data_IF_738523284184
#
_entry.id   IF_738523284184
#
_cell.length_a   1.000
_cell.length_b   1.000
_cell.length_c   1.000
_cell.angle_alpha   90.00
_cell.angle_beta   90.00
_cell.angle_gamma   90.00
#
_symmetry.space_group_name_H-M   'P 1'
#
loop_
_entity.id
_entity.type
_entity.pdbx_description
1 polymer ?
#
# COMPACT_ATOMS: atom_id res chain seq x y z
N UNK A 1 -39.73 12.89 -3.27
CA UNK A 1 -39.20 11.69 -3.22
C UNK A 1 -37.89 11.57 -3.24
N UNK A 2 -37.46 10.70 -1.93
CA UNK A 2 -36.55 10.33 -1.54
C UNK A 2 -35.04 9.97 -2.29
N UNK A 3 -33.71 10.52 -2.66
CA UNK A 3 -32.77 9.62 -2.87
C UNK A 3 -32.73 8.35 -2.64
N UNK A 4 -33.20 7.18 -3.34
CA UNK A 4 -32.83 5.95 -3.62
C UNK A 4 -30.67 5.68 -2.90
N UNK A 5 -30.65 5.21 -1.65
CA UNK A 5 -28.94 5.07 -1.64
C UNK A 5 -28.96 4.16 -2.06
N UNK A 6 -27.68 3.80 -2.99
CA UNK A 6 -27.28 2.39 -3.57
C UNK A 6 -25.93 2.88 -3.36
N UNK A 7 -25.79 1.55 -2.58
CA UNK A 7 -24.86 1.14 -1.54
C UNK A 7 -24.11 -0.22 -2.33
N UNK A 8 -22.64 0.01 -2.04
CA UNK A 8 -22.36 -0.96 -3.33
C UNK A 8 -20.93 -1.38 -2.21
N UNK A 9 -20.93 -2.79 -2.27
CA UNK A 9 -19.69 -3.56 -1.33
C UNK A 9 -18.79 -3.88 -2.30
N UNK A 10 -17.40 -3.53 -1.59
CA UNK A 10 -16.19 -3.48 -2.26
C UNK A 10 -15.36 -4.96 -1.58
N UNK A 11 -14.99 -5.83 -2.25
CA UNK A 11 -14.24 -7.08 -1.56
C UNK A 11 -12.84 -7.14 -2.24
N UNK A 12 -11.83 -7.48 -1.21
CA UNK A 12 -10.86 -8.50 -1.43
C UNK A 12 -10.38 -9.35 -0.50
N UNK A 13 -10.42 -10.82 -1.55
CA UNK A 13 -10.17 -11.84 0.13
C UNK A 13 -9.06 -12.54 -0.99
N UNK A 14 -8.70 -13.89 -0.39
CA UNK A 14 -8.13 -14.99 -0.82
C UNK A 14 -6.32 -14.86 -1.87
N UNK A 15 -5.63 -13.78 -1.84
CA UNK A 15 -4.74 -13.60 -2.09
C UNK A 15 -3.79 -12.72 -0.89
N UNK A 16 -3.93 -11.85 -0.66
CA UNK A 16 -2.91 -10.78 0.26
C UNK A 16 -3.97 -9.52 0.88
N UNK A 17 -4.19 -9.40 2.46
CA UNK A 17 -4.35 -8.65 2.99
C UNK A 17 -6.26 -8.20 2.60
N UNK A 18 -6.42 -9.38 3.15
CA UNK A 18 -8.30 -9.48 3.32
C UNK A 18 -9.26 -8.33 3.47
N UNK A 19 -10.15 -7.72 3.19
CA UNK A 19 -10.32 -6.31 3.03
C UNK A 19 -11.95 -5.87 2.66
N UNK A 20 -12.89 -5.37 3.34
CA UNK A 20 -14.45 -5.03 2.51
C UNK A 20 -14.12 -3.39 2.56
N UNK A 21 -15.36 -3.14 2.22
CA UNK A 21 -15.17 -1.65 2.02
C UNK A 21 -16.94 -1.18 1.79
N UNK A 22 -17.82 -0.52 2.15
CA UNK A 22 -19.36 -0.08 1.84
C UNK A 22 -19.31 1.36 1.43
N UNK A 23 -19.89 1.38 0.23
CA UNK A 23 -19.45 3.14 -0.44
C UNK A 23 -21.33 3.32 -1.17
N UNK A 24 -21.37 4.89 -0.89
CA UNK A 24 -23.01 5.47 -1.03
C UNK A 24 -22.33 5.85 -2.27
N UNK A 25 -22.66 5.70 -3.55
CA UNK A 25 -22.29 6.01 -4.78
C UNK A 25 -23.09 7.07 -5.18
N UNK A 26 -24.74 7.14 -4.84
CA UNK A 26 -25.09 8.41 -5.04
C UNK A 26 -24.66 9.47 -4.49
N UNK A 27 -24.31 10.05 -3.39
CA UNK A 27 -24.29 10.96 -2.73
C UNK A 27 -22.74 11.84 -2.76
N UNK A 28 -22.00 11.72 -3.90
CA UNK A 28 -21.06 12.14 -4.30
C UNK A 28 -19.59 10.47 -4.22
N UNK A 29 -19.99 9.85 -3.68
CA UNK A 29 -18.96 8.52 -3.73
C UNK A 29 -18.80 8.87 -2.10
N UNK A 30 -19.58 8.67 -0.83
CA UNK A 30 -19.06 8.02 0.33
C UNK A 30 -18.94 7.43 0.98
N UNK A 31 -17.21 6.89 1.36
CA UNK A 31 -17.06 6.16 1.91
C UNK A 31 -17.71 5.60 3.37
N UNK A 32 -18.73 5.07 3.52
CA UNK A 32 -19.44 3.99 4.95
C UNK A 32 -18.35 3.62 6.04
N UNK A 33 -17.64 2.85 5.53
CA UNK A 33 -16.95 2.40 6.19
C UNK A 33 -15.70 1.12 5.04
N UNK A 34 -14.97 0.96 5.84
CA UNK A 34 -13.47 0.13 5.32
C UNK A 34 -12.86 -0.70 5.97
N UNK A 35 -12.32 -1.79 6.17
CA UNK A 35 -11.95 -2.48 7.58
C UNK A 35 -10.84 -3.66 6.09
N UNK A 36 -9.74 -4.45 7.59
CA UNK A 36 -9.02 -5.12 7.00
C UNK A 36 -9.63 -6.31 8.16
N UNK A 37 -9.15 -7.55 7.15
CA UNK A 37 -9.83 -8.80 8.12
C UNK A 37 -8.65 -8.97 9.45
N UNK A 38 -7.28 -8.64 8.91
CA UNK A 38 -6.16 -8.64 10.30
C UNK A 38 -7.00 -8.08 11.67
N UNK A 39 -7.73 -6.74 11.73
CA UNK A 39 -8.01 -5.82 12.68
C UNK A 39 -8.92 -6.71 13.32
N UNK A 40 -9.64 -7.64 12.70
CA UNK A 40 -10.94 -8.80 13.77
C UNK A 40 -10.12 -10.16 13.93
N UNK A 41 -9.24 -10.53 13.31
CA UNK A 41 -8.58 -11.95 12.84
C UNK A 41 -7.33 -11.97 13.85
N UNK A 42 -6.47 -10.60 14.45
CA UNK A 42 -5.54 -10.27 14.85
C UNK A 42 -4.27 -11.51 13.93
N UNK A 43 -4.66 -11.70 12.78
CA UNK A 43 -3.42 -12.59 11.69
C UNK A 43 -3.25 -11.73 10.94
N UNK A 44 -1.67 -11.60 11.35
CA UNK A 44 -0.87 -10.53 10.31
C UNK A 44 -1.74 -10.75 8.80
N UNK A 45 -1.67 -9.97 7.85
CA UNK A 45 -2.11 -9.93 6.62
C UNK A 45 -2.51 -11.10 6.03
N UNK A 46 -3.87 -11.17 7.03
CA UNK A 46 -4.91 -12.27 7.02
C UNK A 46 -5.27 -12.55 5.57
N UNK A 47 -5.38 -13.63 4.95
CA UNK A 47 -5.38 -13.62 3.29
C UNK A 47 -7.60 -14.15 3.43
N UNK A 48 -8.30 -14.09 4.32
CA UNK A 48 -9.57 -14.64 4.45
C UNK A 48 -10.16 -13.33 5.56
N UNK A 49 -11.74 -13.65 4.66
CA UNK A 49 -12.61 -12.78 5.73
C UNK A 49 -12.62 -13.56 7.06
N UNK A 50 -13.42 -12.93 8.13
CA UNK A 50 -14.09 -13.61 9.31
C UNK A 50 -14.90 -12.94 9.35
N UNK A 51 -15.96 -14.13 9.92
CA UNK A 51 -17.69 -13.36 10.39
C UNK A 51 -17.94 -12.09 10.69
N UNK A 52 -16.39 -11.34 11.64
CA UNK A 52 -16.82 -10.49 12.43
C UNK A 52 -16.89 -9.20 11.71
N UNK A 53 -15.62 -8.95 10.69
CA UNK A 53 -15.51 -8.06 9.64
C UNK A 53 -16.70 -8.29 8.78
N UNK A 54 -17.62 -9.23 8.54
CA UNK A 54 -18.77 -9.71 7.73
C UNK A 54 -19.92 -9.08 8.13
N UNK A 55 -19.81 -9.67 9.80
CA UNK A 55 -21.00 -8.73 10.01
C UNK A 55 -21.02 -7.52 10.28
N UNK A 56 -19.86 -6.66 10.67
CA UNK A 56 -19.86 -5.10 10.90
C UNK A 56 -20.47 -4.46 9.39
N UNK A 57 -19.98 -5.87 8.61
CA UNK A 57 -19.96 -5.08 6.63
C UNK A 57 -21.58 -4.56 6.92
N UNK A 58 -21.92 -5.92 6.68
CA UNK A 58 -23.64 -6.13 6.82
C UNK A 58 -24.09 -4.87 7.51
N UNK A 59 -24.05 -4.61 8.66
CA UNK A 59 -24.94 -3.19 9.62
C UNK A 59 -25.48 -2.36 8.19
N UNK A 60 -24.23 -2.02 7.23
CA UNK A 60 -24.49 -1.05 6.58
C UNK A 60 -25.57 -1.28 5.26
N UNK A 61 -25.52 -2.72 5.24
CA UNK A 61 -26.31 -3.32 3.97
C UNK A 61 -28.06 -2.56 4.13
N UNK A 62 -28.89 -2.98 3.07
CA UNK A 62 -28.84 -3.93 2.09
C UNK A 62 -27.85 -3.30 1.07
N UNK A 63 -27.28 -4.01 0.19
CA UNK A 63 -26.28 -3.56 -1.03
C UNK A 63 -26.95 -3.99 -2.51
N UNK A 64 -26.91 -3.16 -3.11
CA UNK A 64 -27.04 -2.88 -4.48
C UNK A 64 -26.56 -3.57 -5.49
N UNK A 65 -25.02 -3.94 -5.09
CA UNK A 65 -24.36 -4.39 -5.79
C UNK A 65 -23.15 -5.20 -4.94
N UNK A 66 -22.54 -5.88 -5.38
CA UNK A 66 -20.97 -6.84 -4.96
C UNK A 66 -19.80 -6.81 -5.82
N UNK A 67 -18.92 -6.14 -5.31
CA UNK A 67 -17.87 -6.15 -6.46
C UNK A 67 -16.49 -6.81 -5.66
N UNK A 68 -16.08 -7.26 -6.72
CA UNK A 68 -14.51 -8.00 -6.21
C UNK A 68 -13.54 -7.38 -7.27
N UNK A 69 -12.30 -7.44 -6.51
CA UNK A 69 -11.30 -6.85 -6.90
C UNK A 69 -10.01 -7.04 -7.91
N UNK A 70 -10.57 -8.55 -8.23
CA UNK A 70 -9.30 -9.39 -9.48
C UNK A 70 -10.27 -10.01 -9.96
N UNK A 71 -9.83 -10.54 -11.08
CA UNK A 71 -10.42 -11.70 -12.19
C UNK A 71 -10.15 -12.93 -12.16
N UNK A 72 -10.58 -13.80 -10.97
CA UNK A 72 -10.10 -15.20 -10.84
C UNK A 72 -9.87 -16.27 -11.83
N UNK A 73 -10.91 -15.79 -12.79
CA UNK A 73 -10.04 -17.28 -14.05
C UNK A 73 -8.85 -16.54 -14.70
N UNK A 74 -8.75 -15.50 -14.49
CA UNK A 74 -7.10 -14.94 -15.07
C UNK A 74 -6.27 -15.21 -14.61
N UNK A 75 -6.39 -15.02 -12.94
CA UNK A 75 -5.21 -15.60 -12.13
C UNK A 75 -5.06 -17.09 -12.15
N UNK A 76 -6.16 -17.80 -12.35
CA UNK A 76 -6.11 -19.48 -12.32
C UNK A 76 -5.46 -19.78 -14.07
N UNK A 77 -5.43 -18.90 -14.98
CA UNK A 77 -4.79 -19.07 -16.14
C UNK A 77 -3.44 -18.60 -15.80
N UNK A 78 -2.96 -17.82 -15.01
CA UNK A 78 -1.29 -17.58 -15.11
C UNK A 78 -1.16 -18.75 -13.81
N UNK A 79 -1.91 -19.12 -12.87
CA UNK A 79 -1.00 -20.18 -11.84
C UNK A 79 -0.80 -21.04 -12.51
N UNK A 80 -2.08 -21.82 -13.32
CA UNK A 80 -1.73 -23.11 -14.14
C UNK A 80 -0.40 -23.08 -14.92
N UNK A 81 -0.16 -21.58 -15.70
CA UNK A 81 1.08 -21.70 -16.98
C UNK A 81 2.10 -21.20 -16.05
N UNK A 82 2.23 -21.01 -14.54
CA UNK A 82 3.39 -21.11 -13.47
C UNK A 82 3.58 -22.49 -12.57
N UNK A 83 2.63 -23.31 -13.19
CA UNK A 83 2.89 -25.07 -12.82
C UNK A 83 2.17 -25.34 -11.11
N UNK A 84 1.26 -24.67 -11.52
CA UNK A 84 0.28 -24.21 -9.79
C UNK A 84 -0.76 -24.90 -10.04
N UNK A 85 -0.68 -26.34 -10.52
CA UNK A 85 -1.85 -26.73 -10.97
C UNK A 85 -2.79 -27.22 -9.98
N UNK A 86 -2.23 -27.45 -8.47
CA UNK A 86 -2.85 -27.57 -7.43
C UNK A 86 -3.89 -26.07 -7.23
N UNK A 87 -3.35 -25.25 -7.02
CA UNK A 87 -4.16 -24.08 -6.67
C UNK A 87 -5.04 -23.94 -8.23
N UNK A 88 -4.65 -23.44 -9.48
CA UNK A 88 -5.44 -23.50 -10.72
C UNK A 88 -6.91 -23.89 -10.99
N UNK A 89 -6.52 -25.06 -10.22
CA UNK A 89 -7.70 -26.50 -10.68
C UNK A 89 -8.64 -26.10 -9.32
N UNK A 90 -8.14 -26.22 -7.99
CA UNK A 90 -9.22 -26.45 -7.01
C UNK A 90 -10.35 -25.22 -6.96
N UNK A 91 -11.57 -25.70 -7.31
CA UNK A 91 -13.15 -24.80 -6.96
C UNK A 91 -13.07 -24.18 -5.08
N UNK A 92 -12.50 -24.77 -5.22
CA UNK A 92 -12.09 -24.33 -3.66
C UNK A 92 -11.85 -22.46 -3.47
N UNK A 93 -10.49 -22.36 -4.20
CA UNK A 93 -10.00 -21.08 -4.52
C UNK A 93 -10.56 -20.06 -5.63
N UNK A 94 -11.88 -20.36 -5.56
CA UNK A 94 -13.24 -19.77 -5.93
C UNK A 94 -13.63 -18.38 -5.36
N UNK A 95 -13.68 -17.20 -5.25
CA UNK A 95 -13.48 -16.67 -4.62
C UNK A 95 -15.17 -16.43 -4.13
N UNK A 96 -16.08 -16.76 -4.82
CA UNK A 96 -17.61 -17.19 -4.32
C UNK A 96 -18.31 -18.17 -3.82
N UNK A 97 -17.00 -19.29 -3.48
CA UNK A 97 -17.15 -20.39 -2.42
C UNK A 97 -16.50 -19.60 -1.31
N UNK A 98 -16.09 -18.79 -0.98
CA UNK A 98 -14.95 -18.72 0.17
C UNK A 98 -16.53 -17.64 0.43
N UNK A 99 -16.88 -16.43 0.01
CA UNK A 99 -17.99 -15.41 0.77
C UNK A 99 -19.02 -16.43 0.54
N UNK A 100 -19.69 -17.44 0.29
CA UNK A 100 -21.10 -18.40 0.44
C UNK A 100 -21.10 -18.62 1.99
N UNK A 101 -20.22 -19.09 2.59
CA UNK A 101 -19.92 -19.38 4.37
C UNK A 101 -20.62 -18.35 4.64
N UNK A 102 -20.60 -17.22 4.34
CA UNK A 102 -20.77 -15.95 5.20
C UNK A 102 -22.06 -15.27 4.62
N UNK A 103 -22.98 -16.14 3.59
CA UNK A 103 -24.06 -15.44 2.98
C UNK A 103 -24.30 -14.64 1.56
N UNK A 104 -23.02 -14.21 1.64
CA UNK A 104 -22.98 -13.51 0.19
C UNK A 104 -22.85 -14.65 -1.09
N UNK A 105 -23.87 -14.33 -1.36
CA UNK A 105 -24.54 -15.66 -2.41
C UNK A 105 -23.84 -15.43 -4.31
N UNK A 106 -23.38 -14.15 -4.02
CA UNK A 106 -23.42 -13.48 -5.46
C UNK A 106 -22.11 -12.14 -5.59
N UNK A 107 -21.56 -12.68 -6.94
CA UNK A 107 -20.52 -11.31 -6.66
C UNK A 107 -20.87 -10.95 -8.23
N UNK A 108 -21.62 -9.58 -8.34
CA UNK A 108 -22.01 -8.86 -9.34
C UNK A 108 -20.98 -8.33 -10.79
N UNK A 109 -19.91 -7.95 -10.30
CA UNK A 109 -19.09 -7.78 -11.15
C UNK A 109 -17.38 -8.15 -10.96
N UNK A 110 -16.57 -8.34 -11.13
CA UNK A 110 -15.30 -8.76 -11.16
C UNK A 110 -14.73 -7.35 -11.70
N UNK A 111 -13.61 -6.49 -11.36
CA UNK A 111 -12.50 -5.65 -11.47
C UNK A 111 -11.04 -6.49 -11.88
N UNK A 112 -9.99 -6.02 -13.00
CA UNK A 112 -9.24 -6.77 -12.78
C UNK A 112 -7.95 -5.64 -11.68
N UNK A 113 -7.28 -6.44 -10.89
CA UNK A 113 -6.20 -6.12 -9.93
C UNK A 113 -5.79 -5.23 -9.94
N UNK A 114 -5.04 -4.96 -11.02
CA UNK A 114 -4.37 -3.53 -11.57
C UNK A 114 -5.63 -1.92 -11.71
N UNK A 115 -6.63 -2.53 -12.63
CA UNK A 115 -7.53 -1.78 -12.63
C UNK A 115 -7.76 -0.96 -11.18
N UNK A 116 -8.15 -2.07 -9.80
CA UNK A 116 -8.45 -1.06 -8.78
C UNK A 116 -7.52 -0.95 -7.76
N UNK A 117 -6.28 -1.17 -8.37
CA UNK A 117 -5.31 0.00 -7.15
C UNK A 117 -4.71 1.11 -8.49
N UNK A 118 -4.93 0.72 -9.27
CA UNK A 118 -5.32 2.50 -9.98
C UNK A 118 -6.52 3.26 -9.85
N UNK A 119 -7.50 2.49 -9.40
CA UNK A 119 -8.55 3.24 -9.44
C UNK A 119 -8.26 3.52 -7.95
N UNK A 120 -8.25 2.58 -7.18
CA UNK A 120 -7.83 3.16 -5.41
C UNK A 120 -7.02 4.61 -5.31
N UNK A 121 -6.39 4.67 -6.55
CA UNK A 121 -5.26 5.90 -6.26
C UNK A 121 -6.27 7.23 -6.89
N UNK A 122 -6.44 6.31 -8.07
CA UNK A 122 -7.03 8.00 -9.07
C UNK A 122 -8.17 8.80 -8.37
N UNK A 123 -9.05 7.81 -8.35
CA UNK A 123 -10.96 8.14 -7.61
C UNK A 123 -10.81 8.56 -6.22
N UNK A 124 -9.63 8.39 -4.99
CA UNK A 124 -9.36 9.15 -3.93
C UNK A 124 -8.68 10.71 -4.16
N UNK A 125 -7.63 10.71 -5.30
CA UNK A 125 -7.19 12.00 -5.24
C UNK A 125 -7.68 13.03 -6.01
N UNK A 126 -7.51 14.22 -5.47
CA UNK A 126 -7.41 15.56 -5.64
C UNK A 126 -7.28 15.78 -7.25
N UNK A 127 -6.54 15.02 -8.24
CA UNK A 127 -6.32 15.16 -9.30
C UNK A 127 -7.52 15.04 -10.54
N UNK A 128 -7.88 16.10 -11.69
CA UNK A 128 -8.70 15.03 -12.18
C UNK A 128 -7.94 14.67 -13.56
N UNK A 129 -6.24 15.52 -13.89
CA UNK A 129 -5.47 15.04 -14.40
C UNK A 129 -4.27 14.67 -14.05
N UNK A 130 -3.84 13.26 -14.52
CA UNK A 130 -2.83 13.11 -14.05
C UNK A 130 -2.02 11.56 -14.36
N UNK A 131 -0.89 11.28 -14.70
CA UNK A 131 -0.54 9.63 -14.74
C UNK A 131 -0.55 8.77 -13.35
N UNK A 132 -0.85 7.75 -13.42
CA UNK A 132 -1.57 6.49 -12.51
C UNK A 132 -0.49 5.63 -12.97
N UNK A 133 0.57 5.56 -11.95
CA UNK A 133 1.54 4.26 -11.67
C UNK A 133 0.79 3.35 -10.83
N UNK A 134 0.87 1.76 -11.03
CA UNK A 134 0.80 0.58 -10.40
C UNK A 134 2.09 -0.07 -9.81
N UNK A 135 2.26 -0.51 -8.67
CA UNK A 135 3.77 -1.00 -9.17
C UNK A 135 3.57 -2.24 -7.92
N UNK A 136 3.33 -3.64 -8.22
CA UNK A 136 2.74 -4.97 -7.25
C UNK A 136 3.97 -5.82 -7.82
N UNK A 137 3.46 -6.84 -6.62
CA UNK A 137 4.19 -8.12 -7.08
C UNK A 137 3.60 -9.39 -8.06
N UNK A 138 2.23 -9.04 -7.69
CA UNK A 138 1.75 -9.59 -9.36
C UNK A 138 0.13 -9.82 -9.19
N UNK A 139 -0.49 -9.15 -9.77
CA UNK A 139 -1.82 -9.08 -9.72
C UNK A 139 -2.26 -10.37 -10.65
N UNK A 140 -3.57 -10.45 -11.60
CA UNK A 140 -3.66 -11.35 -12.39
C UNK A 140 -2.17 -11.86 -13.49
N UNK A 141 -2.22 -11.46 -14.26
CA UNK A 141 -1.26 -11.15 -15.14
C UNK A 141 0.23 -9.69 -14.68
N UNK A 142 -0.37 -8.80 -14.38
CA UNK A 142 -0.15 -7.82 -14.45
C UNK A 142 0.95 -7.70 -13.50
N UNK A 143 2.17 -6.44 -13.08
CA UNK A 143 2.95 -6.56 -12.09
C UNK A 143 3.20 -5.06 -12.44
N UNK A 144 3.35 -4.24 -13.15
CA UNK A 144 3.49 -2.61 -13.74
C UNK A 144 2.46 -2.57 -14.57
N UNK A 145 1.57 -1.24 -14.31
CA UNK A 145 0.72 -0.71 -15.20
C UNK A 145 0.56 0.89 -15.06
N UNK A 146 0.70 1.23 -16.13
CA UNK A 146 0.75 2.96 -16.70
C UNK A 146 -0.82 2.95 -17.05
N UNK A 147 -1.17 4.22 -16.31
CA UNK A 147 -2.06 4.63 -17.21
C UNK A 147 -2.36 6.02 -17.33
N UNK A 148 -3.50 6.99 -18.01
CA UNK A 148 -3.52 8.22 -18.06
C UNK A 148 -4.91 8.62 -17.26
N UNK A 149 -5.37 9.20 -16.32
CA UNK A 149 -6.58 9.98 -15.50
C UNK A 149 -6.69 10.75 -15.74
N UNK A 150 -8.09 11.13 -16.99
CA UNK A 150 -8.60 12.80 -17.10
C UNK A 150 -10.06 12.60 -17.23
N UNK A 151 -10.64 13.57 -16.91
CA UNK A 151 -11.91 13.85 -16.77
C UNK A 151 -12.81 12.84 -16.14
N UNK A 152 -12.38 12.55 -15.33
CA UNK A 152 -12.60 10.75 -14.16
C UNK A 152 -12.69 9.73 -14.99
N UNK A 153 -12.01 9.52 -15.93
CA UNK A 153 -11.75 8.09 -16.80
C UNK A 153 -10.30 7.65 -16.53
N UNK A 154 -10.27 6.57 -16.80
CA UNK A 154 -8.74 5.86 -16.72
C UNK A 154 -8.21 5.15 -17.60
N UNK A 155 -7.35 5.61 -18.85
CA UNK A 155 -6.90 4.69 -20.24
C UNK A 155 -5.59 4.40 -19.77
N UNK A 156 -5.93 3.05 -19.92
CA UNK A 156 -3.90 1.80 -19.79
C UNK A 156 -3.49 2.29 -20.65
N UNK A 157 -1.82 2.42 -20.89
CA UNK A 157 -0.96 3.29 -21.51
C UNK A 157 0.12 1.63 -21.82
N UNK A 158 0.28 0.90 -20.63
CA UNK A 158 1.27 0.32 -20.79
C UNK A 158 1.31 -0.40 -19.44
N UNK A 159 1.72 -2.01 -19.69
CA UNK A 159 1.54 -3.35 -18.64
C UNK A 159 2.93 -3.89 -18.70
N UNK A 160 3.20 -4.12 -17.80
CA UNK A 160 4.54 -5.15 -17.47
C UNK A 160 4.20 -6.28 -17.42
N UNK A 161 3.94 -8.02 -17.35
CA UNK A 161 3.44 -8.84 -17.34
C UNK A 161 4.29 -9.90 -16.24
N UNK A 162 3.74 -10.74 -15.73
CA UNK A 162 4.52 -12.03 -14.87
C UNK A 162 5.53 -12.64 -15.83
N UNK A 163 6.63 -12.80 -15.87
CA UNK A 163 7.51 -12.90 -14.64
C UNK A 163 8.11 -11.50 -14.53
N UNK A 164 8.30 -11.22 -15.08
CA UNK A 164 8.86 -9.63 -15.00
C UNK A 164 8.13 -8.21 -13.82
N UNK A 165 8.70 -8.71 -12.31
CA UNK A 165 7.99 -8.22 -11.27
C UNK A 165 9.15 -7.52 -10.05
N UNK A 166 9.25 -6.06 -9.94
CA UNK A 166 10.09 -5.48 -9.16
C UNK A 166 9.63 -5.84 -7.51
N UNK A 167 8.19 -6.60 -7.72
CA UNK A 167 7.89 -6.68 -6.05
C UNK A 167 8.50 -7.71 -5.94
N UNK A 168 8.58 -8.55 -6.91
CA UNK A 168 8.75 -10.07 -6.50
C UNK A 168 10.35 -9.89 -6.21
N UNK A 169 11.17 -9.37 -7.31
CA UNK A 169 12.37 -9.44 -7.00
C UNK A 169 12.65 -8.41 -5.79
N UNK A 170 12.06 -7.78 -5.23
CA UNK A 170 12.17 -7.29 -3.90
C UNK A 170 12.40 -8.55 -2.53
N UNK A 171 10.71 -9.65 -3.12
CA UNK A 171 10.41 -10.89 -1.89
C UNK A 171 11.23 -11.35 -2.19
N UNK A 172 11.89 -11.76 -3.37
CA UNK A 172 13.23 -12.64 -3.38
C UNK A 172 14.17 -12.52 -2.49
N UNK A 173 14.62 -11.34 -2.42
CA UNK A 173 15.86 -11.09 -1.59
C UNK A 173 14.95 -10.68 0.00
N UNK A 174 14.33 -10.24 0.46
CA UNK A 174 13.26 -10.20 1.54
C UNK A 174 13.57 -12.15 2.14
N UNK A 175 12.78 -12.80 1.02
CA UNK A 175 13.60 -14.18 1.43
C UNK A 175 14.87 -14.29 1.58
N UNK A 176 15.57 -14.21 1.07
CA UNK A 176 16.96 -14.15 0.86
C UNK A 176 17.68 -13.62 2.37
N UNK A 177 17.78 -12.61 2.93
CA UNK A 177 17.46 -12.56 4.23
C UNK A 177 16.93 -13.20 5.50
N UNK A 178 16.47 -14.36 4.87
CA UNK A 178 15.87 -14.51 6.46
C UNK A 178 13.91 -14.10 6.67
N UNK A 179 13.30 -13.23 5.95
CA UNK A 179 12.46 -12.69 6.09
C UNK A 179 10.86 -13.63 5.52
N UNK A 180 10.15 -13.17 6.00
CA UNK A 180 9.38 -13.76 4.82
C UNK A 180 8.93 -13.03 4.01
N UNK A 181 8.89 -13.39 2.78
CA UNK A 181 7.99 -12.76 1.43
C UNK A 181 6.72 -12.52 1.65
N UNK A 182 6.15 -11.72 0.71
CA UNK A 182 4.83 -10.84 0.89
C UNK A 182 4.57 -10.49 2.01
N UNK A 183 5.22 -10.42 3.30
CA UNK A 183 5.30 -9.75 4.74
C UNK A 183 5.46 -9.38 4.80
N UNK A 184 7.30 -9.36 4.90
CA UNK A 184 7.92 -8.75 5.91
C UNK A 184 9.04 -7.34 4.61
N UNK A 185 8.93 -7.46 3.99
CA UNK A 185 9.54 -6.03 2.90
C UNK A 185 9.52 -4.59 3.29
N UNK A 186 8.82 -4.50 4.75
CA UNK A 186 9.14 -3.28 5.40
C UNK A 186 10.38 -3.46 6.42
N UNK A 187 10.44 -4.51 6.78
CA UNK A 187 11.65 -4.76 7.40
C UNK A 187 12.81 -4.82 6.82
N UNK A 188 12.99 -5.80 5.46
CA UNK A 188 13.98 -5.26 4.58
C UNK A 188 14.48 -3.74 4.33
N UNK A 189 13.23 -3.01 4.45
CA UNK A 189 13.64 -1.72 3.83
C UNK A 189 13.70 -0.98 5.16
N UNK A 190 13.92 -1.55 6.20
CA UNK A 190 14.62 -0.71 7.55
C UNK A 190 15.75 -1.17 7.68
N UNK A 191 16.04 -2.39 7.13
CA UNK A 191 17.56 -2.75 7.40
C UNK A 191 18.14 -2.29 6.20
N UNK A 192 17.97 -1.97 5.38
CA UNK A 192 18.52 -1.12 4.40
C UNK A 192 19.32 0.21 4.50
N UNK A 193 19.04 0.85 5.98
CA UNK A 193 19.46 1.70 6.63
C UNK A 193 20.45 1.67 6.97
N UNK A 194 20.89 0.17 7.43
CA UNK A 194 22.31 0.07 8.46
C UNK A 194 23.42 -0.38 7.47
N UNK A 195 23.22 -0.89 6.09
CA UNK A 195 24.04 -1.48 5.37
C UNK A 195 24.95 -0.24 4.15
N UNK A 196 25.31 -1.14 3.14
CA UNK A 196 26.16 -0.50 2.36
C UNK A 196 25.95 -1.22 1.09
N UNK A 197 25.49 -0.29 0.01
CA UNK A 197 24.91 -1.07 -1.55
C UNK A 197 25.61 -1.43 -2.30
N UNK A 198 26.86 -2.08 -2.04
CA UNK A 198 27.95 -2.57 -2.25
C UNK A 198 27.87 -3.49 -3.49
N UNK A 199 26.25 -4.39 -3.17
CA UNK A 199 26.14 -5.74 -4.46
C UNK A 199 25.27 -5.08 -5.35
N UNK A 200 24.56 -4.00 -5.25
CA UNK A 200 23.65 -3.36 -6.38
C UNK A 200 24.06 -3.86 -8.13
N UNK A 201 25.23 -3.33 -8.45
CA UNK A 201 26.11 -3.68 -9.35
C UNK A 201 25.54 -4.88 -10.00
N UNK A 202 26.26 -6.02 -9.06
CA UNK A 202 26.32 -7.36 -8.90
C UNK A 202 24.63 -7.76 -9.09
N UNK A 203 23.86 -7.31 -8.41
CA UNK A 203 22.19 -7.80 -8.52
C UNK A 203 21.90 -7.03 -9.96
N UNK A 204 22.34 -6.13 -10.55
CA UNK A 204 21.71 -5.45 -11.36
C UNK A 204 22.20 -6.68 -12.82
N UNK A 205 23.34 -6.34 -12.99
CA UNK A 205 23.84 -7.65 -13.41
C UNK A 205 23.75 -8.96 -13.70
N UNK A 206 22.87 -9.79 -12.49
CA UNK A 206 22.78 -11.08 -12.62
C UNK A 206 21.07 -11.72 -12.62
N UNK A 207 20.81 -10.63 -12.30
CA UNK A 207 18.62 -10.81 -12.42
C UNK A 207 18.03 -9.56 -13.54
N UNK A 208 18.96 -8.62 -13.88
CA UNK A 208 17.83 -7.56 -14.75
C UNK A 208 18.46 -7.61 -16.03
N UNK A 209 16.97 -8.06 -17.05
CA UNK A 209 17.83 -8.34 -18.30
C UNK A 209 18.20 -6.91 -18.98
N UNK A 210 16.74 -5.78 -18.72
CA UNK A 210 16.63 -4.47 -18.87
C UNK A 210 15.60 -3.81 -17.52
N UNK A 211 16.46 -2.46 -17.69
CA UNK A 211 15.63 -1.68 -16.65
C UNK A 211 14.24 -1.04 -17.29
N UNK A 212 14.08 -0.54 -18.91
CA UNK A 212 13.18 0.26 -19.35
C UNK A 212 12.94 -0.87 -20.96
N UNK A 213 11.88 -1.39 -21.37
CA UNK A 213 10.80 -2.03 -19.91
C UNK A 213 11.35 -2.62 -19.19
N UNK A 214 11.09 -3.26 -18.26
CA UNK A 214 11.58 -3.83 -17.07
C UNK A 214 11.53 -4.78 -17.34
N UNK A 215 12.56 -5.87 -17.77
CA UNK A 215 12.94 -7.42 -17.60
C UNK A 215 13.76 -8.24 -16.69
N UNK A 216 13.23 -9.46 -16.15
CA UNK A 216 14.14 -10.17 -15.27
C UNK A 216 14.86 -11.28 -16.17
N UNK A 217 15.85 -11.52 -15.98
CA UNK A 217 16.56 -12.62 -16.51
C UNK A 217 15.82 -13.87 -16.21
N UNK A 218 15.44 -13.91 -15.20
CA UNK A 218 15.05 -15.18 -14.69
C UNK A 218 13.45 -15.21 -13.88
N UNK A 219 12.82 -15.95 -13.84
CA UNK A 219 11.89 -15.66 -12.82
C UNK A 219 11.94 -15.99 -11.09
N UNK A 220 12.00 -14.84 -10.58
CA UNK A 220 12.12 -14.96 -9.34
C UNK A 220 11.24 -15.54 -8.20
N UNK A 221 9.76 -15.81 -8.82
CA UNK A 221 9.13 -15.91 -7.74
C UNK A 221 9.03 -16.99 -6.42
N UNK A 222 9.97 -17.99 -7.04
CA UNK A 222 10.28 -19.36 -5.62
C UNK A 222 12.12 -18.48 -5.17
N UNK A 223 12.11 -17.66 -5.27
CA UNK A 223 13.14 -16.74 -4.69
C UNK A 223 14.59 -16.99 -5.41
N UNK A 224 15.68 -16.67 -4.80
CA UNK A 224 16.86 -16.46 -5.11
C UNK A 224 18.01 -17.71 -4.56
N UNK A 225 17.24 -18.54 -4.24
CA UNK A 225 17.91 -19.88 -3.04
C UNK A 225 19.05 -19.07 -1.91
N UNK A 226 20.19 -19.60 -1.88
CA UNK A 226 21.06 -19.02 -1.17
C UNK A 226 22.10 -18.16 -1.52
N UNK A 227 21.72 -17.30 -2.99
CA UNK A 227 22.53 -16.59 -3.43
C UNK A 227 23.30 -15.28 -2.95
N UNK A 228 25.08 -15.50 -2.99
CA UNK A 228 26.19 -14.82 -1.81
C UNK A 228 25.86 -15.23 -0.40
N UNK A 229 26.11 -16.53 -0.37
CA UNK A 229 25.93 -17.23 1.32
C UNK A 229 26.79 -16.22 2.07
N UNK A 230 27.73 -15.63 2.25
CA UNK A 230 28.39 -14.87 3.07
C UNK A 230 28.37 -13.39 2.94
N UNK A 231 27.14 -12.74 1.98
CA UNK A 231 27.19 -11.43 1.73
C UNK A 231 26.34 -11.28 3.36
N UNK A 232 26.65 -9.78 3.99
CA UNK A 232 25.95 -9.13 5.09
C UNK A 232 24.31 -9.09 4.93
N UNK A 233 23.50 -9.58 5.34
CA UNK A 233 22.16 -9.01 5.50
C UNK A 233 21.68 -7.51 5.22
N UNK A 234 22.43 -6.48 6.26
CA UNK A 234 22.21 -5.46 5.96
C UNK A 234 22.68 -5.00 4.71
N UNK A 235 23.67 -5.47 4.03
CA UNK A 235 24.66 -4.79 3.01
C UNK A 235 23.84 -5.61 1.64
N UNK A 236 23.09 -6.46 1.15
CA UNK A 236 21.68 -7.09 0.59
C UNK A 236 20.58 -6.00 0.62
N UNK A 237 20.45 -5.96 2.04
CA UNK A 237 19.11 -5.11 1.67
C UNK A 237 19.01 -3.42 1.09
N UNK A 238 20.38 -3.13 1.85
CA UNK A 238 20.78 -2.00 1.30
C UNK A 238 21.33 -1.88 -0.40
N UNK A 239 21.32 -2.89 -0.69
CA UNK A 239 21.68 -3.15 -2.39
C UNK A 239 20.65 -2.80 -3.17
N UNK A 240 19.92 -3.76 -2.66
CA UNK A 240 18.29 -4.05 -3.57
C UNK A 240 17.69 -2.80 -3.06
N UNK A 241 17.46 -2.10 -1.85
CA UNK A 241 16.95 -1.39 -1.64
C UNK A 241 17.59 0.09 -2.74
N UNK A 242 18.49 0.12 -3.00
CA UNK A 242 19.58 1.04 -3.93
C UNK A 242 18.92 0.63 -5.48
N UNK A 243 18.60 -0.55 -5.74
CA UNK A 243 18.51 -1.04 -7.24
C UNK A 243 16.88 -0.41 -7.75
N UNK A 244 16.26 -0.76 -6.44
CA UNK A 244 14.41 -0.95 -6.15
C UNK A 244 14.20 0.94 -6.57
N UNK A 245 15.00 1.80 -6.00
CA UNK A 245 14.84 3.14 -6.32
C UNK A 245 15.07 3.80 -7.53
N UNK A 246 16.31 3.11 -8.24
CA UNK A 246 16.40 3.56 -9.65
C UNK A 246 15.52 2.75 -10.31
N UNK A 247 15.61 1.91 -10.29
CA UNK A 247 14.04 0.78 -11.50
C UNK A 247 13.01 1.92 -11.32
N UNK A 248 12.73 2.09 -10.12
CA UNK A 248 11.51 2.95 -9.52
C UNK A 248 11.77 4.40 -10.78
N UNK A 249 12.29 4.65 -10.11
CA UNK A 249 12.89 6.17 -10.71
C UNK A 249 13.06 6.10 -12.31
N UNK A 250 12.88 5.37 -13.38
CA UNK A 250 12.87 4.73 -14.36
C UNK A 250 11.72 5.04 -14.84
N UNK A 251 10.67 3.82 -14.04
CA UNK A 251 9.41 3.95 -14.22
C UNK A 251 8.54 5.29 -13.77
N UNK A 252 8.82 6.08 -13.08
CA UNK A 252 8.34 7.16 -13.07
C UNK A 252 8.86 8.40 -14.18
N UNK A 253 9.93 7.99 -14.43
CA UNK A 253 10.32 8.93 -15.65
C UNK A 253 9.15 8.98 -16.89
N UNK A 254 9.46 7.25 -17.60
CA UNK A 254 8.32 6.70 -18.03
C UNK A 254 6.95 6.81 -17.91
N UNK A 255 6.29 7.00 -16.48
CA UNK A 255 5.11 7.19 -16.25
C UNK A 255 4.81 8.82 -17.17
N UNK A 256 5.92 9.99 -16.43
CA UNK A 256 5.94 11.35 -16.92
C UNK A 256 5.86 11.35 -18.54
N UNK A 257 5.81 10.30 -19.26
CA UNK A 257 6.28 10.40 -20.74
C UNK A 257 4.99 10.58 -21.22
N UNK A 258 3.93 10.29 -20.33
CA UNK A 258 2.78 10.22 -21.12
C UNK A 258 2.15 11.23 -20.62
N UNK A 259 2.20 12.18 -19.31
CA UNK A 259 1.51 13.33 -19.74
C UNK A 259 2.45 14.72 -20.86
N UNK A 260 1.51 15.52 -21.12
CA UNK A 260 1.83 16.60 -22.08
C UNK A 260 3.15 17.35 -21.73
N UNK A 261 4.39 17.92 -22.42
CA UNK A 261 5.10 18.62 -21.81
C UNK A 261 4.50 19.84 -21.17
N UNK A 262 5.34 19.98 -20.30
CA UNK A 262 4.89 21.18 -19.11
C UNK A 262 4.98 22.91 -20.00
N UNK A 263 3.41 23.34 -20.13
CA UNK A 263 3.11 24.29 -20.95
C UNK A 263 2.54 25.41 -20.11
N UNK A 264 2.34 26.45 -20.43
CA UNK A 264 1.50 27.62 -20.30
C UNK A 264 0.34 27.23 -20.11
N UNK A 265 -0.53 26.34 -20.39
CA UNK A 265 -1.51 25.46 -20.31
C UNK A 265 -1.72 24.32 -19.62
N UNK A 266 -0.92 23.78 -19.25
CA UNK A 266 -0.42 22.92 -18.54
C UNK A 266 0.00 22.40 -17.16
N UNK A 267 -0.54 23.29 -15.60
CA UNK A 267 -0.49 23.91 -14.67
C UNK A 267 0.48 23.13 -14.24
N UNK A 268 0.44 21.63 -14.08
CA UNK A 268 1.05 20.83 -13.06
C UNK A 268 1.08 19.16 -13.20
N UNK A 269 2.09 18.56 -12.92
CA UNK A 269 2.84 17.03 -13.58
C UNK A 269 2.03 16.46 -12.32
N UNK A 270 1.25 15.65 -12.48
CA UNK A 270 0.23 15.32 -11.38
C UNK A 270 0.81 13.44 -11.25
N UNK A 271 0.91 12.67 -10.29
CA UNK A 271 1.40 11.27 -10.18
C UNK A 271 0.63 10.87 -9.48
N UNK A 272 -0.35 10.05 -9.43
CA UNK A 272 -0.74 8.66 -8.46
C UNK A 272 -0.20 7.63 -8.65
N UNK A 273 0.52 7.53 -7.82
CA UNK A 273 1.31 6.05 -6.81
C UNK A 273 0.88 4.79 -5.93
N UNK A 274 0.15 3.87 -7.09
CA UNK A 274 -0.48 2.83 -5.81
C UNK A 274 0.17 0.99 -6.00
N UNK A 275 -0.23 0.36 -5.92
CA UNK A 275 0.16 -0.79 -5.17
C UNK A 275 1.22 -1.34 -3.96
N UNK A 276 1.37 -3.04 -4.22
CA UNK A 276 2.38 -2.81 -2.51
C UNK A 276 3.69 -1.96 -2.65
N UNK A 277 4.17 -1.88 -3.61
CA UNK A 277 5.87 -1.56 -3.64
C UNK A 277 5.59 -0.07 -3.57
N UNK A 278 4.63 1.13 -3.51
CA UNK A 278 3.91 2.12 -2.68
C UNK A 278 4.04 2.48 -1.60
N UNK A 279 4.03 1.19 -1.30
CA UNK A 279 4.44 1.72 0.67
C UNK A 279 6.05 1.58 1.29
N UNK A 280 6.46 1.73 0.34
CA UNK A 280 8.30 2.09 0.15
C UNK A 280 8.58 3.31 0.52
N UNK A 281 8.96 3.98 1.85
CA UNK A 281 8.62 5.24 2.17
C UNK A 281 10.06 5.77 2.04
N UNK A 282 10.94 4.88 1.88
CA UNK A 282 11.99 5.52 1.35
C UNK A 282 12.53 5.62 0.34
N UNK A 283 12.08 4.73 -1.12
CA UNK A 283 11.90 5.34 -2.19
C UNK A 283 11.26 6.37 -2.56
N UNK A 284 9.60 6.22 -2.02
CA UNK A 284 9.20 7.42 -2.32
C UNK A 284 9.57 8.67 -2.05
N UNK A 285 10.17 8.81 -1.10
CA UNK A 285 10.91 10.25 -0.75
C UNK A 285 12.12 10.33 -1.81
N UNK A 286 13.17 9.95 -2.12
CA UNK A 286 13.95 9.82 -2.81
C UNK A 286 13.77 10.32 -4.24
N UNK A 287 12.01 9.43 -4.88
CA UNK A 287 11.25 9.70 -6.12
C UNK A 287 11.19 11.58 -5.76
N UNK A 288 10.53 11.53 -4.81
CA UNK A 288 10.02 12.71 -4.41
C UNK A 288 11.03 13.91 -4.91
N UNK A 289 12.16 13.83 -4.39
CA UNK A 289 13.64 14.56 -4.50
C UNK A 289 13.45 15.18 -5.87
N UNK A 290 13.67 13.94 -6.76
CA UNK A 290 13.83 13.94 -8.32
C UNK A 290 13.56 15.26 -9.26
N UNK A 291 12.37 15.56 -8.76
CA UNK A 291 11.40 16.74 -9.13
C UNK A 291 10.21 16.08 -10.60
N UNK A 292 10.15 15.17 -10.95
CA UNK A 292 9.51 14.53 -11.98
C UNK A 292 8.24 14.99 -12.26
N UNK A 293 7.15 15.30 -10.89
CA UNK A 293 6.28 15.64 -10.71
C UNK A 293 6.05 16.72 -9.55
N UNK A 294 5.28 17.29 -9.86
CA UNK A 294 4.87 18.36 -9.09
C UNK A 294 4.27 18.03 -8.06
N UNK A 295 2.95 17.10 -8.09
CA UNK A 295 2.38 16.72 -6.83
C UNK A 295 2.16 15.16 -7.15
N UNK A 296 2.01 14.19 -5.65
CA UNK A 296 2.27 13.07 -6.17
C UNK A 296 1.41 12.61 -4.55
N UNK A 297 0.08 11.96 -5.48
CA UNK A 297 -0.89 11.08 -4.73
C UNK A 297 -0.58 9.63 -4.42
N UNK A 298 -0.14 9.18 -3.23
CA UNK A 298 0.15 7.81 -2.60
C UNK A 298 -1.75 7.70 -1.68
N UNK A 299 -2.21 6.96 -2.04
CA UNK A 299 -3.72 6.54 -1.23
C UNK A 299 -2.94 5.88 0.21
N UNK A 300 -3.82 5.74 1.67
CA UNK A 300 -2.76 5.16 2.47
C UNK A 300 -3.08 4.06 2.83
N UNK A 301 -3.83 3.32 2.01
CA UNK A 301 -3.78 1.97 1.42
C UNK A 301 -3.44 1.50 0.40
N UNK A 302 -2.58 1.82 -0.57
CA UNK A 302 -2.24 1.80 -1.88
C UNK A 302 -2.30 0.00 -2.56
N UNK A 303 -1.76 -1.11 -1.37
CA UNK A 303 -1.68 -2.30 -1.63
C UNK A 303 -2.92 -2.77 -1.66
N UNK A 304 -3.01 -4.20 -1.38
CA UNK A 304 -4.32 -5.04 -1.99
C UNK A 304 -5.57 -4.97 -1.49
N UNK A 305 -5.45 -4.67 -0.26
CA UNK A 305 -6.82 -4.07 0.74
C UNK A 305 -7.36 -2.95 0.43
N UNK A 306 -6.74 -1.75 -0.07
CA UNK A 306 -7.12 -0.71 -0.74
C UNK A 306 -8.22 -0.81 -1.95
N UNK A 307 -7.98 -2.29 -2.46
CA UNK A 307 -8.47 -2.46 -3.48
C UNK A 307 -10.18 -2.81 -3.50
N UNK A 308 -10.32 -3.16 -2.23
CA UNK A 308 -11.96 -2.88 -1.73
C UNK A 308 -12.97 -1.81 -1.85
N UNK A 309 -11.47 -0.68 -1.93
CA UNK A 309 -12.48 0.76 -2.61
C UNK A 309 -12.40 1.09 -3.66
N UNK A 310 -10.94 0.47 -4.19
CA UNK A 310 -10.88 0.74 -5.69
C UNK A 310 -12.08 -0.16 -6.99
N UNK A 311 -12.26 -1.30 -6.58
CA UNK A 311 -13.04 -1.99 -6.96
C UNK A 311 -14.52 -1.66 -7.14
N UNK A 312 -14.75 -0.47 -6.55
CA UNK A 312 -16.24 -0.51 -6.38
C UNK A 312 -15.87 0.99 -7.51
N UNK A 313 -15.01 2.01 -7.09
CA UNK A 313 -14.51 3.17 -7.77
C UNK A 313 -14.37 3.22 -8.94
N UNK A 314 -13.89 1.61 -9.69
CA UNK A 314 -13.38 1.48 -11.06
C UNK A 314 -14.84 1.04 -11.96
N UNK A 315 -15.64 0.11 -10.83
CA UNK A 315 -16.90 -0.30 -11.55
C UNK A 315 -18.01 0.86 -11.92
N UNK A 316 -17.98 1.85 -10.65
CA UNK A 316 -18.79 2.69 -10.83
C UNK A 316 -18.29 3.79 -11.79
N UNK A 317 -16.86 4.42 -12.16
CA UNK A 317 -15.90 5.10 -12.53
C UNK A 317 -16.50 6.59 -12.13
N UNK A 318 -16.08 6.56 -10.71
CA UNK A 318 -16.75 7.56 -9.93
C UNK A 318 -15.45 8.33 -8.80
N UNK A 319 -15.30 9.80 -8.51
CA UNK A 319 -14.46 9.80 -7.69
C UNK A 319 -15.26 9.53 -6.38
N UNK A 320 -14.38 9.66 -5.41
CA UNK A 320 -15.02 8.99 -3.75
C UNK A 320 -14.80 10.45 -3.18
N UNK A 321 -15.28 10.34 -2.08
CA UNK A 321 -15.65 11.60 -1.03
C UNK A 321 -14.60 11.06 -0.52
N UNK A 322 -13.02 11.42 -0.68
CA UNK A 322 -11.95 10.65 0.35
C UNK A 322 -11.83 12.17 1.74
N UNK A 323 -11.89 11.41 2.87
CA UNK A 323 -11.57 12.95 4.05
C UNK A 323 -10.36 12.35 4.92
N UNK A 324 -10.25 10.86 4.72
CA UNK A 324 -9.39 10.36 6.17
C UNK A 324 -9.24 9.02 5.76
N UNK A 325 -8.26 8.61 6.49
CA UNK A 325 -8.20 6.88 6.42
C UNK A 325 -9.07 6.43 7.72
N UNK A 326 -9.75 7.08 8.47
CA UNK A 326 -10.45 6.22 9.50
C UNK A 326 -11.84 5.75 9.35
N UNK A 327 -11.45 4.79 8.63
CA UNK A 327 -12.99 4.01 7.83
C UNK A 327 -13.58 2.64 8.96
N UNK A 328 -12.52 1.73 9.44
CA UNK A 328 -13.12 1.18 9.86
C UNK A 328 -14.17 0.92 11.37
N UNK A 329 -13.85 -0.40 12.35
CA UNK A 329 -14.39 -0.49 13.51
C UNK A 329 -14.53 1.14 14.64
N UNK A 330 -15.30 1.23 15.12
CA UNK A 330 -15.78 2.32 15.89
C UNK A 330 -15.72 2.16 17.74
N UNK A 331 -14.30 2.86 18.31
CA UNK A 331 -14.65 2.88 19.47
C UNK A 331 -15.05 4.28 20.07
N UNK A 332 -16.22 3.97 20.62
CA UNK A 332 -17.08 5.80 21.13
C UNK A 332 -16.03 6.33 22.01
N UNK A 333 -16.60 7.78 22.11
CA UNK A 333 -15.86 8.40 23.31
C UNK A 333 -14.94 9.76 23.05
N UNK A 334 -14.64 10.75 23.42
CA UNK A 334 -13.88 11.57 23.38
C UNK A 334 -12.23 11.21 23.27
N UNK A 335 -11.69 11.85 22.48
CA UNK A 335 -9.85 11.07 22.32
C UNK A 335 -9.27 11.85 23.66
N UNK A 336 -8.71 10.92 24.48
CA UNK A 336 -8.13 11.09 25.71
C UNK A 336 -6.94 11.76 26.02
N UNK A 337 -6.84 12.90 25.50
CA UNK A 337 -5.76 13.84 25.59
C UNK A 337 -5.22 13.96 26.27
N UNK A 338 -5.97 14.15 27.62
CA UNK A 338 -5.22 14.77 28.94
C UNK A 338 -4.75 13.10 29.75
N UNK A 339 -5.30 11.87 29.57
CA UNK A 339 -4.79 11.27 29.77
C UNK A 339 -3.40 10.61 29.27
N UNK A 340 -3.68 10.87 27.75
CA UNK A 340 -2.37 10.39 26.80
C UNK A 340 -1.25 11.09 27.28
N UNK A 341 -1.55 12.56 27.57
CA UNK A 341 -0.42 13.67 28.03
C UNK A 341 0.31 13.10 29.76
N UNK A 342 -0.42 12.78 30.42
CA UNK A 342 -0.40 12.21 32.00
C UNK A 342 0.56 10.62 32.01
N UNK A 343 0.21 10.43 31.10
CA UNK A 343 1.10 8.39 30.41
C UNK A 343 1.99 8.56 29.97
N UNK A 344 1.86 9.57 28.68
CA UNK A 344 3.65 10.11 28.19
C UNK A 344 4.46 10.59 29.40
N UNK A 345 4.25 11.83 30.54
CA UNK A 345 4.87 11.92 30.99
C UNK A 345 5.13 10.70 32.04
N UNK A 346 4.19 10.21 32.78
CA UNK A 346 4.69 9.37 34.11
C UNK A 346 5.73 7.76 33.53
N UNK A 347 4.80 7.61 32.39
CA UNK A 347 5.82 6.20 32.02
C UNK A 347 6.22 5.85 30.68
N UNK A 348 6.43 7.39 29.89
CA UNK A 348 7.12 7.44 28.44
C UNK A 348 6.40 7.36 27.35
N UNK A 349 5.45 6.18 27.98
CA UNK A 349 4.36 5.52 26.73
C UNK A 349 3.36 5.32 27.25
N UNK A 350 2.54 5.09 25.81
CA UNK A 350 0.75 4.55 26.29
C UNK A 350 0.23 4.03 25.14
N UNK A 351 -0.74 3.11 25.10
CA UNK A 351 -1.59 2.52 23.96
C UNK A 351 -3.08 3.49 24.00
N UNK A 352 -3.36 3.20 22.82
CA UNK A 352 -4.24 4.68 22.50
C UNK A 352 -5.45 3.55 21.44
N UNK A 353 -6.51 3.34 21.82
CA UNK A 353 -7.78 3.33 21.16
C UNK A 353 -9.13 3.74 21.05
N UNK A 354 -9.38 4.80 20.11
CA UNK A 354 -10.39 5.63 20.27
C UNK A 354 -10.91 5.69 19.16
N UNK A 355 -12.37 6.39 18.36
CA UNK A 355 -12.76 6.37 17.20
C UNK A 355 -12.65 5.49 16.13
N UNK A 356 -12.73 6.18 14.76
CA UNK A 356 -12.58 4.13 13.91
C UNK A 356 -11.26 4.28 13.46
N UNK A 357 -11.10 3.31 13.12
CA UNK A 357 -9.70 2.38 13.09
C UNK A 357 -8.91 2.90 11.79
N UNK A 358 -8.05 2.68 11.80
CA UNK A 358 -7.35 3.26 10.57
C UNK A 358 -7.53 2.04 9.50
N UNK A 359 -8.03 2.79 7.95
CA UNK A 359 -7.84 1.54 6.77
C UNK A 359 -6.83 1.54 6.22
N UNK A 360 -5.45 0.87 6.47
CA UNK A 360 -4.15 0.91 6.10
C UNK A 360 -3.37 -0.03 7.20
N UNK A 361 -1.92 0.14 6.31
CA UNK A 361 -1.26 -0.46 7.43
C UNK A 361 -0.49 0.17 8.68
N UNK A 362 -0.48 1.60 8.23
CA UNK A 362 -0.27 2.44 9.42
C UNK A 362 -1.31 2.74 10.27
N UNK A 363 -0.44 2.82 11.34
CA UNK A 363 -1.15 3.72 12.62
C UNK A 363 -0.93 4.91 12.93
N UNK A 364 -1.67 5.62 13.07
CA UNK A 364 -2.20 7.03 12.65
C UNK A 364 -2.78 7.83 13.61
N UNK A 365 -2.94 7.31 15.10
CA UNK A 365 -3.42 7.65 16.47
C UNK A 365 -4.47 7.01 16.67
N UNK A 366 -5.41 6.54 16.22
CA UNK A 366 -6.73 5.52 16.78
C UNK A 366 -6.39 4.18 17.08
N UNK A 367 -5.28 3.63 16.88
CA UNK A 367 -5.19 2.29 16.94
C UNK A 367 -3.39 2.45 16.98
N UNK A 368 -2.89 2.71 18.28
CA UNK A 368 -1.21 3.34 18.29
C UNK A 368 -0.71 2.81 19.62
N UNK A 369 0.10 3.23 19.61
CA UNK A 369 1.54 3.11 20.35
C UNK A 369 2.14 4.54 20.16
N UNK A 370 2.08 5.43 21.30
CA UNK A 370 2.79 6.47 21.63
C UNK A 370 3.56 6.33 22.36
N UNK A 371 4.56 7.80 21.98
CA UNK A 371 5.86 7.76 23.18
C UNK A 371 6.50 8.37 22.99
N UNK A 372 6.58 9.38 24.03
CA UNK A 372 7.87 10.06 24.33
C UNK A 372 8.86 9.95 23.79
N UNK A 373 9.02 10.80 22.41
CA UNK A 373 10.70 10.79 21.73
C UNK A 373 11.88 11.43 22.45
N UNK A 374 11.37 12.16 24.03
CA UNK A 374 13.04 12.38 24.45
C UNK A 374 13.36 11.03 24.86
N UNK A 375 14.45 10.73 24.94
CA UNK A 375 15.64 10.02 25.84
C UNK A 375 15.69 8.81 24.82
N UNK A 376 17.28 7.89 25.19
CA UNK A 376 17.89 7.40 24.41
C UNK A 376 17.42 6.35 24.10
N UNK A 377 16.50 5.68 25.71
CA UNK A 377 15.99 4.31 25.78
C UNK A 377 14.36 4.12 24.93
N UNK A 378 13.88 5.54 25.06
CA UNK A 378 12.18 4.94 24.38
C UNK A 378 12.26 3.95 23.23
N UNK A 379 12.75 4.44 22.25
CA UNK A 379 13.25 3.10 20.94
C UNK A 379 13.40 1.92 20.81
N UNK A 380 14.28 1.24 22.41
CA UNK A 380 14.35 -0.22 22.72
C UNK A 380 13.01 -0.66 23.33
N UNK A 381 12.73 0.70 24.09
CA UNK A 381 11.72 0.16 25.04
C UNK A 381 10.35 -0.57 24.41
N UNK A 382 10.07 0.43 23.26
CA UNK A 382 8.53 0.23 22.52
C UNK A 382 9.24 -0.74 21.94
N UNK A 383 10.06 -1.05 21.30
CA UNK A 383 9.83 -2.73 20.40
C UNK A 383 10.46 -3.95 20.95
N UNK A 384 10.84 -3.87 22.16
CA UNK A 384 10.75 -4.80 23.12
C UNK A 384 9.25 -5.29 23.47
N UNK A 385 8.58 -4.21 23.92
CA UNK A 385 6.92 -4.22 23.68
C UNK A 385 6.30 -5.07 22.54
N UNK A 386 6.79 -3.84 21.44
CA UNK A 386 5.81 -4.58 19.98
C UNK A 386 6.64 -6.08 19.80
N UNK A 387 8.02 -6.52 20.44
CA UNK A 387 8.58 -7.70 20.69
C UNK A 387 9.47 -7.93 18.75
N UNK A 388 9.94 -7.09 18.43
CA UNK A 388 10.61 -6.75 17.34
C UNK A 388 11.94 -6.38 17.11
N UNK A 389 12.41 -6.30 15.99
CA UNK A 389 13.79 -6.45 16.15
C UNK A 389 14.30 -4.42 16.52
N UNK A 390 15.25 -4.70 17.51
CA UNK A 390 16.02 -3.08 17.47
C UNK A 390 16.03 -2.09 16.99
N UNK A 391 16.31 -2.64 15.74
CA UNK A 391 16.57 -1.33 14.46
C UNK A 391 15.66 -0.89 14.26
N UNK A 392 14.28 -1.30 14.04
CA UNK A 392 13.14 -0.94 13.14
C UNK A 392 12.54 0.37 13.82
N UNK A 393 12.43 1.44 13.25
CA UNK A 393 12.52 3.14 13.30
C UNK A 393 10.74 3.30 13.98
N UNK A 394 10.35 4.17 14.04
CA UNK A 394 9.40 4.89 14.69
C UNK A 394 9.02 6.10 14.04
N UNK A 395 7.53 6.27 13.57
CA UNK A 395 7.13 7.78 13.10
C UNK A 395 7.31 8.71 14.28
N UNK A 396 8.03 9.84 13.86
CA UNK A 396 7.26 10.89 14.57
C UNK A 396 5.92 11.70 14.25
N UNK A 397 4.82 12.03 15.19
CA UNK A 397 4.21 12.43 15.03
C UNK A 397 4.08 14.34 15.62
N UNK A 398 4.23 15.51 14.96
CA UNK A 398 4.16 16.64 15.23
C UNK A 398 3.44 17.34 14.61
N UNK A 399 3.30 18.74 15.10
CA UNK A 399 2.18 19.29 14.38
C UNK A 399 2.24 20.36 13.32
N UNK A 400 1.59 20.01 12.44
CA UNK A 400 1.89 20.83 10.83
C UNK A 400 2.58 22.20 10.53
N UNK A 401 2.50 22.75 11.52
CA UNK A 401 3.18 24.33 11.50
C UNK A 401 4.55 24.16 12.31
N UNK A 402 4.83 22.90 13.31
CA UNK A 402 6.20 23.00 13.61
C UNK A 402 7.56 22.10 12.41
N UNK A 403 6.47 21.30 11.15
CA UNK A 403 7.32 20.52 10.63
C UNK A 403 8.71 21.33 10.49
N UNK A 404 8.65 21.78 10.09
CA UNK A 404 9.74 22.72 9.34
C UNK A 404 10.83 23.39 9.97
N UNK A 405 10.68 23.50 11.82
CA UNK A 405 11.47 23.48 12.78
C UNK A 405 12.35 22.17 13.11
N UNK A 406 11.73 21.23 12.30
CA UNK A 406 11.97 19.73 12.76
C UNK A 406 13.11 18.78 11.81
N UNK A 407 12.53 19.18 11.08
CA UNK A 407 12.36 18.25 9.38
C UNK A 407 12.44 19.20 8.27
N UNK A 408 13.21 18.37 7.48
CA UNK A 408 13.04 18.77 5.61
C UNK A 408 12.46 17.47 5.13
N UNK A 409 11.10 17.75 5.02
CA UNK A 409 10.49 16.85 3.76
C UNK A 409 11.49 16.77 2.19
N UNK A 410 10.81 15.97 1.64
CA UNK A 410 11.14 15.94 0.21
C UNK A 410 11.04 17.09 -0.78
N UNK A 411 11.68 17.29 -2.01
CA UNK A 411 11.39 18.61 -2.87
C UNK A 411 9.24 17.84 -3.10
N UNK A 412 8.53 18.89 -3.73
CA UNK A 412 7.14 18.75 -3.53
C UNK A 412 6.21 17.92 -2.64
N UNK A 413 6.90 17.64 -1.53
CA UNK A 413 6.04 17.49 -0.49
C UNK A 413 5.54 18.27 0.46
N UNK A 414 4.16 18.55 0.73
CA UNK A 414 4.10 19.79 1.38
C UNK A 414 3.67 18.65 3.04
N UNK A 415 3.63 17.83 3.31
CA UNK A 415 3.38 17.10 4.40
C UNK A 415 2.77 15.42 4.46
N UNK A 416 3.04 15.04 4.84
CA UNK A 416 2.88 13.06 5.50
C UNK A 416 2.33 12.65 5.80
N UNK A 417 0.57 13.09 6.16
CA UNK A 417 0.04 12.71 7.01
C UNK A 417 -0.04 11.33 7.13
N UNK A 418 0.39 10.30 6.50
CA UNK A 418 -0.08 8.55 6.02
C UNK A 418 1.00 7.79 6.08
N UNK A 419 2.68 8.16 6.43
CA UNK A 419 3.95 8.28 6.19
C UNK A 419 4.21 7.52 5.00
N UNK A 420 3.73 8.09 4.23
CA UNK A 420 4.28 7.63 2.66
C UNK A 420 5.75 8.18 2.29
N UNK A 421 6.21 9.32 3.00
CA UNK A 421 7.11 9.71 2.60
C UNK A 421 8.48 9.64 4.01
N UNK A 422 9.41 9.65 3.77
CA UNK A 422 10.73 9.58 5.45
C UNK A 422 10.98 11.32 4.84
N UNK A 423 11.60 12.28 6.09
CA UNK A 423 12.46 13.20 6.16
C UNK A 423 13.52 13.13 6.53
N UNK A 424 14.50 14.34 6.77
CA UNK A 424 15.45 14.30 7.40
C UNK A 424 15.41 15.49 8.57
N UNK A 425 15.90 14.93 9.93
CA UNK A 425 15.67 15.56 11.16
C UNK A 425 16.90 16.84 10.61
N UNK A 426 16.60 17.69 11.09
CA UNK A 426 17.55 19.05 10.87
C UNK A 426 18.22 19.32 12.32
N UNK A 427 17.26 18.88 13.69
CA UNK A 427 18.25 19.18 15.09
C UNK A 427 18.98 17.75 14.91
N UNK A 428 19.27 17.31 14.43
CA UNK A 428 20.25 16.14 14.21
C UNK A 428 19.80 15.56 15.42
N UNK A 429 20.89 15.21 16.75
CA UNK A 429 20.59 14.15 17.56
C UNK A 429 20.21 14.82 18.66
N UNK A 430 19.51 16.01 19.14
CA UNK A 430 19.51 16.45 20.14
C UNK A 430 17.98 16.58 20.72
N UNK A 431 17.64 15.45 19.91
CA UNK A 431 16.26 14.30 20.86
C UNK A 431 16.41 13.47 21.89
#
# INVERSE_FOLDING_TARGET
MGNKKMRILGINCMNHDAAMAVIDVQEGGDILWAAHAERYSKVKNDHFLNQQIVDEAMTYGPFDKVVYYEKPILKKTRQFWAGQYGLALDPKEMPLQHLKQFGINKIDEYVSHHESHAATGYYTSPFNDCVILTVDAIGEWDTISIWLGSQGKMELKERIQYPHSIGVLYSAFTKRVGLKPAEEEYILMGMAAYGQPIYKDKIQREFIQSSMPFRLKHNLHRGIGNWMPDADPMDLASSIQALTEELLANLWSRAASYLPAKSLLFAERNLVFGGGVALNCAANSKLAGLGIFDNIWIMPNPGDAGSSIGCVAASEKQYLNWQHPFLGHNIEGEYPVDSIINELEQNMMCGVANGRAEFGPRALGNRSLLADPRGPKVKDMVNQIKRRQKFRPFAPAILEEDVHDYFRLPKHVKNTPYMQFTAACVRGKDF
#
